data_IF_826106713468
#
_entry.id   IF_826106713468
#
_cell.length_a   1.000
_cell.length_b   1.000
_cell.length_c   1.000
_cell.angle_alpha   90.00
_cell.angle_beta   90.00
_cell.angle_gamma   90.00
#
_symmetry.space_group_name_H-M   'P 1'
#
loop_
_entity.id
_entity.type
_entity.pdbx_description
1 polymer ?
#
# COMPACT_ATOMS: atom_id res chain seq x y z
N UNK A 1 -4.36 -30.55 2.23
CA UNK A 1 -3.58 -29.72 2.75
C UNK A 1 -2.51 -29.45 2.03
N UNK A 2 -2.06 -28.32 1.32
CA UNK A 2 -0.59 -28.44 0.43
C UNK A 2 0.41 -28.24 1.38
N UNK A 3 1.33 -29.29 1.63
CA UNK A 3 2.49 -29.66 2.05
C UNK A 3 3.59 -28.18 2.19
N UNK A 4 3.56 -27.88 1.34
CA UNK A 4 4.49 -26.77 1.17
C UNK A 4 3.79 -25.57 1.89
N UNK A 5 2.61 -25.10 2.01
CA UNK A 5 2.05 -23.97 2.45
C UNK A 5 1.89 -24.72 4.17
N UNK A 6 2.46 -25.79 4.52
CA UNK A 6 1.86 -26.28 5.64
C UNK A 6 3.24 -25.87 6.87
N UNK A 7 4.58 -25.99 5.73
CA UNK A 7 5.60 -26.00 6.20
C UNK A 7 6.15 -24.44 6.19
N UNK A 8 5.63 -23.76 4.97
CA UNK A 8 5.85 -22.40 5.40
C UNK A 8 5.11 -21.62 5.97
N UNK A 9 4.05 -21.43 6.61
CA UNK A 9 3.27 -21.35 7.67
C UNK A 9 3.56 -22.15 9.15
N UNK A 10 4.12 -23.08 9.05
CA UNK A 10 5.03 -23.51 10.17
C UNK A 10 5.86 -22.76 10.90
N UNK A 11 6.96 -23.09 10.01
CA UNK A 11 8.28 -21.89 9.68
C UNK A 11 7.55 -20.48 10.35
N UNK A 12 6.92 -19.34 9.56
CA UNK A 12 6.29 -18.26 9.83
C UNK A 12 5.81 -18.39 11.27
N UNK A 13 4.91 -19.06 11.78
CA UNK A 13 4.42 -19.43 13.10
C UNK A 13 5.26 -19.18 14.06
N UNK A 14 6.60 -20.28 14.21
CA UNK A 14 7.23 -20.21 14.90
C UNK A 14 8.53 -18.86 15.02
N UNK A 15 8.74 -18.43 13.66
CA UNK A 15 9.56 -17.22 13.57
C UNK A 15 8.55 -15.49 14.25
N UNK A 16 7.59 -15.97 14.09
CA UNK A 16 6.44 -14.58 14.60
C UNK A 16 6.13 -14.37 15.85
N UNK A 17 6.29 -15.66 16.70
CA UNK A 17 6.48 -15.80 18.19
C UNK A 17 7.97 -15.20 18.70
N UNK A 18 9.14 -15.35 18.09
CA UNK A 18 10.32 -14.19 18.84
C UNK A 18 9.81 -13.35 19.24
N UNK A 19 10.79 -12.56 20.60
CA UNK A 19 10.79 -11.50 20.86
C UNK A 19 10.99 -10.39 19.43
N UNK A 20 10.71 -8.97 19.70
CA UNK A 20 11.24 -8.33 18.81
C UNK A 20 12.56 -8.05 18.77
N UNK A 21 12.91 -8.20 20.03
CA UNK A 21 14.68 -7.55 19.94
C UNK A 21 15.44 -8.40 19.02
N UNK A 22 14.84 -9.68 19.06
CA UNK A 22 15.49 -11.14 18.27
C UNK A 22 15.49 -10.89 17.00
N UNK A 23 13.71 -10.58 16.39
CA UNK A 23 13.56 -9.90 15.13
C UNK A 23 14.38 -9.05 14.24
N UNK A 24 14.39 -8.11 15.30
CA UNK A 24 15.27 -6.37 14.70
C UNK A 24 16.57 -7.11 14.53
N UNK A 25 17.45 -7.60 15.59
CA UNK A 25 18.59 -8.45 15.42
C UNK A 25 18.96 -9.48 13.60
N UNK A 26 17.63 -10.01 14.09
CA UNK A 26 17.84 -11.11 12.13
C UNK A 26 17.46 -9.98 11.05
N UNK A 27 16.65 -8.79 11.60
CA UNK A 27 16.60 -7.99 10.22
C UNK A 27 18.39 -6.93 9.94
N UNK A 28 18.87 -7.05 10.99
CA UNK A 28 19.88 -6.12 11.03
C UNK A 28 21.18 -6.66 10.25
N UNK A 29 21.01 -8.29 10.33
CA UNK A 29 21.77 -9.23 10.06
C UNK A 29 21.62 -9.44 8.51
N UNK A 30 20.21 -9.48 8.18
CA UNK A 30 19.30 -9.82 6.63
C UNK A 30 20.25 -8.58 5.70
N UNK A 31 19.96 -6.96 6.87
CA UNK A 31 20.42 -6.01 6.09
C UNK A 31 21.88 -6.06 5.29
N UNK A 32 22.40 -6.61 6.44
CA UNK A 32 24.32 -7.24 6.02
C UNK A 32 24.43 -7.60 4.59
N UNK A 33 23.10 -9.00 4.83
CA UNK A 33 23.22 -9.78 3.24
C UNK A 33 22.93 -9.41 2.15
N UNK A 34 21.50 -8.96 2.26
CA UNK A 34 20.88 -8.05 1.62
C UNK A 34 21.69 -6.78 0.90
N UNK A 35 22.39 -5.91 1.54
CA UNK A 35 22.87 -5.07 1.02
C UNK A 35 24.23 -5.21 0.63
N UNK A 36 25.18 -5.60 1.68
CA UNK A 36 26.78 -5.51 1.17
C UNK A 36 27.08 -6.39 0.26
N UNK A 37 26.62 -8.24 0.44
CA UNK A 37 27.06 -9.29 -0.23
C UNK A 37 26.18 -9.56 -1.61
N UNK A 38 24.72 -9.56 -1.40
CA UNK A 38 23.45 -9.86 -2.19
C UNK A 38 23.73 -8.67 -3.49
N UNK A 39 23.75 -7.22 -2.90
CA UNK A 39 23.18 -6.55 -3.41
C UNK A 39 22.33 -6.19 -3.94
N UNK A 40 20.86 -6.69 -3.52
CA UNK A 40 19.60 -6.93 -3.79
C UNK A 40 19.37 -5.54 -4.31
N UNK A 41 19.11 -5.68 -5.79
CA UNK A 41 18.44 -4.10 -6.55
C UNK A 41 19.41 -2.98 -5.97
N UNK A 42 19.77 -2.79 -5.90
CA UNK A 42 20.83 -1.59 -5.29
C UNK A 42 21.16 -0.55 -6.68
N UNK A 43 21.08 -1.35 -7.56
CA UNK A 43 21.24 -0.30 -8.60
C UNK A 43 19.88 0.12 -9.43
N UNK A 44 18.80 -1.04 -8.91
CA UNK A 44 17.42 0.23 -9.22
C UNK A 44 16.75 0.98 -8.20
N UNK A 45 16.97 0.78 -6.71
CA UNK A 45 17.16 1.87 -6.02
C UNK A 45 17.78 3.07 -6.15
N UNK A 46 19.04 2.70 -6.53
CA UNK A 46 20.06 3.82 -6.40
C UNK A 46 19.31 4.80 -7.85
N UNK A 47 19.15 4.48 -8.93
CA UNK A 47 18.75 4.87 -10.06
C UNK A 47 17.48 5.45 -9.89
N UNK A 48 15.93 4.83 -8.86
CA UNK A 48 15.18 5.37 -8.64
C UNK A 48 15.35 7.00 -7.93
N UNK A 49 16.07 6.84 -6.45
CA UNK A 49 16.29 7.62 -5.79
C UNK A 49 17.05 8.78 -6.15
N UNK A 50 17.97 8.71 -7.24
CA UNK A 50 18.99 10.12 -7.64
C UNK A 50 17.69 10.64 -8.84
N UNK A 51 17.01 9.89 -9.58
CA UNK A 51 16.30 10.19 -10.52
C UNK A 51 15.03 11.23 -9.81
N UNK A 52 14.32 10.82 -8.23
CA UNK A 52 13.41 11.10 -7.58
C UNK A 52 13.76 12.25 -6.85
N UNK A 53 15.18 12.58 -6.65
CA UNK A 53 15.66 13.74 -5.63
C UNK A 53 16.83 14.12 -5.82
N UNK A 54 16.74 14.67 -7.15
CA UNK A 54 17.44 15.77 -8.68
C UNK A 54 18.53 16.42 -7.44
N UNK A 55 17.63 16.96 -6.63
CA UNK A 55 19.00 18.38 -6.24
C UNK A 55 19.71 18.14 -4.99
N UNK A 56 19.77 16.71 -4.29
CA UNK A 56 20.28 15.62 -3.69
C UNK A 56 22.05 15.31 -3.94
N UNK A 57 22.60 15.58 -3.11
CA UNK A 57 24.26 14.75 -3.34
C UNK A 57 24.10 13.64 -3.35
N UNK A 58 25.17 13.10 -3.63
CA UNK A 58 25.11 10.97 -4.13
C UNK A 58 25.53 11.18 -2.64
N UNK A 59 25.92 11.49 -1.50
CA UNK A 59 26.15 11.27 -0.64
C UNK A 59 25.04 11.00 0.53
N UNK A 60 23.90 12.19 0.09
CA UNK A 60 22.29 12.07 0.71
C UNK A 60 21.97 10.60 -0.12
N UNK A 61 21.78 10.47 -1.16
CA UNK A 61 21.35 9.31 -1.78
C UNK A 61 21.57 8.15 -1.30
N UNK A 62 23.08 7.82 -1.28
CA UNK A 62 23.81 7.07 -0.75
C UNK A 62 23.64 6.54 1.03
N UNK A 63 22.82 7.91 1.88
CA UNK A 63 22.69 8.14 3.48
C UNK A 63 21.27 6.89 3.02
N UNK A 64 20.19 7.16 2.26
CA UNK A 64 18.91 7.10 2.09
C UNK A 64 18.39 6.29 1.71
N UNK A 65 19.74 5.54 0.33
CA UNK A 65 19.58 4.05 0.09
C UNK A 65 19.98 3.02 1.25
N UNK A 66 20.89 3.79 2.41
CA UNK A 66 21.41 2.40 3.00
C UNK A 66 19.91 2.25 4.71
N UNK A 67 19.40 3.71 4.82
CA UNK A 67 18.41 3.40 5.67
C UNK A 67 17.18 2.97 4.81
N UNK A 68 16.67 3.14 3.53
CA UNK A 68 16.00 2.12 3.31
C UNK A 68 16.13 0.91 2.95
N UNK A 69 17.35 -0.20 2.89
CA UNK A 69 17.60 -1.44 3.27
C UNK A 69 17.41 -1.55 4.91
N UNK A 70 18.03 -0.61 5.76
CA UNK A 70 17.56 -1.14 6.94
C UNK A 70 15.64 -1.02 6.98
N UNK A 71 14.85 -0.21 6.81
CA UNK A 71 13.78 -0.26 6.67
C UNK A 71 13.24 -1.74 6.14
N UNK A 72 13.60 -1.77 5.08
CA UNK A 72 13.46 -2.91 3.92
C UNK A 72 13.22 -4.46 4.72
N UNK A 73 14.28 -4.50 5.69
CA UNK A 73 14.29 -5.48 6.57
C UNK A 73 13.53 -5.69 7.48
N UNK A 74 13.91 -4.35 8.23
CA UNK A 74 12.18 -4.80 9.36
C UNK A 74 10.96 -4.92 8.56
N UNK A 75 10.43 -4.35 7.73
CA UNK A 75 9.79 -4.38 6.68
C UNK A 75 8.91 -6.38 6.85
N UNK A 76 10.22 -7.15 6.04
CA UNK A 76 10.01 -8.21 6.54
C UNK A 76 9.73 -9.12 7.54
N UNK A 77 10.80 -8.77 8.76
CA UNK A 77 10.52 -9.32 9.85
C UNK A 77 8.90 -8.79 10.52
N UNK A 78 8.59 -7.48 10.10
CA UNK A 78 7.70 -6.99 10.95
C UNK A 78 5.95 -7.58 9.82
N UNK A 79 6.30 -7.79 8.79
CA UNK A 79 5.46 -9.10 8.17
C UNK A 79 5.38 -10.36 8.57
N UNK A 80 6.12 -10.52 8.86
CA UNK A 80 6.32 -11.88 9.56
C UNK A 80 6.03 -11.85 11.08
N UNK A 81 5.83 -11.04 11.58
CA UNK A 81 5.38 -11.11 13.07
C UNK A 81 3.91 -11.09 13.07
N UNK A 82 3.23 -10.10 11.76
CA UNK A 82 1.74 -10.05 11.41
C UNK A 82 0.87 -11.43 11.91
N UNK A 83 2.08 -12.54 11.70
CA UNK A 83 1.16 -13.88 11.61
C UNK A 83 0.39 -14.06 13.34
N UNK A 84 1.42 -13.64 14.20
CA UNK A 84 1.00 -13.98 15.55
C UNK A 84 0.50 -12.48 16.18
N UNK A 85 1.12 -11.40 15.82
CA UNK A 85 0.65 -10.14 16.89
C UNK A 85 -0.81 -9.89 17.03
N UNK A 86 -0.50 -10.16 18.79
CA UNK A 86 -2.00 -9.64 19.66
C UNK A 86 -2.90 -8.28 18.47
N UNK A 87 -3.77 -8.15 19.19
CA UNK A 87 -4.85 -7.21 18.46
C UNK A 87 -4.24 -6.28 19.67
N UNK A 88 -3.47 -6.29 20.59
CA UNK A 88 -3.26 -4.98 21.70
C UNK A 88 -2.28 -4.29 21.14
N UNK A 89 -1.20 -5.57 20.83
CA UNK A 89 -0.10 -5.08 20.67
C UNK A 89 0.26 -4.17 19.05
N UNK A 90 -0.65 -4.84 18.03
CA UNK A 90 -0.55 -3.89 17.00
C UNK A 90 -1.50 -2.57 17.17
N UNK A 91 -2.44 -2.37 18.04
CA UNK A 91 -2.71 -0.97 18.23
C UNK A 91 -1.69 -0.33 19.31
N UNK A 92 -0.87 -0.37 19.92
CA UNK A 92 0.18 0.04 20.31
C UNK A 92 0.87 0.58 18.73
N UNK A 93 1.38 -0.28 18.26
CA UNK A 93 2.42 -0.04 16.67
C UNK A 93 2.12 0.48 15.47
N UNK A 94 0.82 0.14 15.48
CA UNK A 94 0.24 1.19 14.33
C UNK A 94 -1.32 1.53 14.53
N UNK A 95 -1.04 3.05 15.01
CA UNK A 95 -2.13 4.11 15.49
C UNK A 95 -2.33 4.58 14.61
N UNK A 96 -4.26 4.55 14.44
CA UNK A 96 -4.98 5.22 13.09
C UNK A 96 -5.50 6.74 13.94
N UNK A 97 -5.91 7.81 13.00
CA UNK A 97 -5.89 8.88 12.94
C UNK A 97 -7.30 8.94 12.05
N UNK A 98 -8.35 10.12 12.30
CA UNK A 98 -9.43 10.06 10.76
C UNK A 98 -10.45 9.04 10.44
N UNK A 99 -10.19 7.88 11.56
CA UNK A 99 -11.21 6.85 11.30
C UNK A 99 -12.42 7.41 11.69
N UNK A 100 -12.40 7.71 13.21
CA UNK A 100 -13.51 8.11 13.10
C UNK A 100 -14.87 9.32 12.57
N UNK A 101 -13.80 10.03 11.95
CA UNK A 101 -14.43 11.08 11.15
C UNK A 101 -15.05 10.43 9.87
N UNK A 102 -14.14 9.64 9.42
CA UNK A 102 -14.41 9.25 8.13
C UNK A 102 -15.94 8.62 8.17
N UNK A 103 -15.79 7.50 9.08
CA UNK A 103 -16.99 6.59 9.58
C UNK A 103 -18.59 7.55 9.75
N UNK A 104 -18.18 8.71 10.44
CA UNK A 104 -19.42 9.53 10.67
C UNK A 104 -20.01 10.36 9.67
N UNK A 105 -18.96 10.78 8.81
CA UNK A 105 -18.79 11.53 7.47
C UNK A 105 -19.80 10.83 6.58
N UNK A 106 -19.45 9.71 6.45
CA UNK A 106 -20.31 8.46 5.54
C UNK A 106 -21.64 8.29 5.87
N UNK A 107 -22.33 8.21 7.31
CA UNK A 107 -23.12 8.24 7.60
C UNK A 107 -24.18 9.46 7.18
N UNK A 108 -23.68 10.46 8.04
CA UNK A 108 -24.23 11.83 8.08
C UNK A 108 -24.59 11.77 6.60
N UNK A 109 -23.98 11.63 5.33
CA UNK A 109 -23.84 11.66 3.74
C UNK A 109 -24.98 10.84 3.50
N UNK A 110 -25.21 9.51 4.15
CA UNK A 110 -25.39 8.40 3.42
C UNK A 110 -24.77 7.81 2.11
N UNK A 111 -23.48 8.21 2.90
CA UNK A 111 -23.01 7.12 1.59
C UNK A 111 -22.74 5.82 1.73
N UNK A 112 -22.80 4.61 0.75
CA UNK A 112 -22.34 3.70 0.98
C UNK A 112 -20.74 3.51 0.63
N UNK A 113 -19.70 4.20 0.30
CA UNK A 113 -18.45 4.15 -0.12
C UNK A 113 -17.61 4.96 0.29
N UNK A 114 -16.61 4.50 1.26
CA UNK A 114 -15.54 4.99 1.44
C UNK A 114 -13.90 4.44 1.08
N UNK A 115 -13.17 5.01 0.10
CA UNK A 115 -12.01 4.35 -0.86
C UNK A 115 -11.19 5.35 -0.56
N UNK A 116 -9.99 4.53 0.20
CA UNK A 116 -8.85 4.70 1.20
C UNK A 116 -7.55 4.70 0.04
N UNK A 117 -6.91 5.30 -0.44
CA UNK A 117 -5.73 5.46 -1.54
C UNK A 117 -4.88 5.30 -0.48
N UNK A 118 -3.71 4.03 -0.81
CA UNK A 118 -2.22 3.61 -0.24
C UNK A 118 -1.66 3.45 -1.18
N UNK A 119 -0.25 3.24 -0.44
CA UNK A 119 1.14 2.93 -1.52
C UNK A 119 1.64 2.16 -0.14
N UNK A 120 2.78 1.28 -1.09
CA UNK A 120 3.43 0.24 -0.74
C UNK A 120 4.29 2.05 0.61
N UNK A 121 4.67 1.94 1.01
CA UNK A 121 4.97 3.00 2.14
C UNK A 121 4.60 2.71 3.79
N UNK A 122 6.04 2.52 4.26
CA UNK A 122 5.84 2.28 5.60
C UNK A 122 5.55 0.77 6.06
N UNK A 123 5.08 -0.20 6.95
CA UNK A 123 4.80 -1.53 7.18
C UNK A 123 3.27 -1.41 6.74
N UNK A 124 3.10 -1.01 5.16
CA UNK A 124 1.56 -0.86 4.86
C UNK A 124 1.08 -2.74 4.41
N UNK A 125 1.19 -3.36 5.05
CA UNK A 125 0.83 -5.00 5.70
C UNK A 125 0.21 -4.67 6.90
N UNK A 126 0.48 -3.98 8.21
CA UNK A 126 0.16 -3.37 9.10
C UNK A 126 -1.44 -2.44 8.74
N UNK A 127 -1.31 -2.10 7.83
CA UNK A 127 -2.71 -0.93 7.50
C UNK A 127 -4.04 -2.07 7.80
N UNK A 128 -3.58 -3.85 7.03
CA UNK A 128 -4.65 -4.51 7.37
C UNK A 128 -5.62 -4.79 8.59
N UNK A 129 -5.08 -4.09 9.76
CA UNK A 129 -5.31 -4.15 11.03
C UNK A 129 -6.36 -2.46 11.00
N UNK A 130 -6.64 -1.68 10.04
CA UNK A 130 -7.72 -0.86 10.29
C UNK A 130 -8.87 -1.54 10.01
N UNK A 131 -8.97 -2.61 9.07
CA UNK A 131 -10.43 -2.94 9.51
C UNK A 131 -10.90 -3.54 10.81
N UNK A 132 -10.28 -3.69 11.60
CA UNK A 132 -10.60 -4.08 13.15
C UNK A 132 -11.08 -2.28 13.84
N UNK A 133 -10.09 -1.38 13.53
CA UNK A 133 -10.34 -0.17 14.03
C UNK A 133 -11.82 0.75 12.94
N UNK A 134 -12.42 0.04 12.06
CA UNK A 134 -13.41 0.50 11.44
C UNK A 134 -14.23 0.17 12.37
N UNK A 135 -14.60 -1.26 12.60
CA UNK A 135 -15.25 -2.04 12.93
C UNK A 135 -15.43 -1.44 14.60
N UNK A 136 -14.81 -1.19 15.34
CA UNK A 136 -14.91 -0.39 16.93
C UNK A 136 -15.28 0.73 16.94
N UNK A 137 -15.65 1.53 15.50
CA UNK A 137 -16.58 2.66 15.45
C UNK A 137 -17.43 2.17 15.25
N UNK A 138 -18.07 1.21 14.14
CA UNK A 138 -18.98 1.16 14.03
C UNK A 138 -19.25 -0.41 13.12
N UNK A 139 -19.87 -1.79 13.73
CA UNK A 139 -19.56 -2.59 13.40
C UNK A 139 -20.31 -2.98 12.27
N UNK A 140 -21.17 -2.66 11.60
CA UNK A 140 -21.89 -2.66 10.68
C UNK A 140 -20.98 -2.52 9.66
N UNK A 141 -20.42 -1.71 9.42
CA UNK A 141 -19.24 -1.24 8.35
C UNK A 141 -18.73 -2.63 7.89
N UNK A 142 -18.52 -2.84 6.37
CA UNK A 142 -17.82 -3.70 5.96
C UNK A 142 -16.13 -3.54 5.89
N UNK A 143 -14.85 -3.51 6.08
CA UNK A 143 -13.93 -2.89 5.65
C UNK A 143 -13.82 -4.30 4.74
N UNK A 144 -12.97 -3.87 3.14
CA UNK A 144 -12.04 -4.45 2.19
C UNK A 144 -11.18 -4.11 2.02
N UNK A 145 -10.42 -5.03 1.10
CA UNK A 145 -8.91 -4.40 0.50
C UNK A 145 -8.77 -5.06 -0.46
N UNK A 146 -8.76 -4.21 -1.66
CA UNK A 146 -8.26 -4.65 -3.04
C UNK A 146 -6.56 -5.33 -3.08
N UNK A 147 -6.72 -6.49 -3.38
CA UNK A 147 -4.82 -7.04 -3.85
C UNK A 147 -5.12 -7.77 -5.59
N UNK A 148 -4.05 -7.57 -5.44
CA UNK A 148 -3.74 -8.26 -6.69
C UNK A 148 -2.83 -9.79 -6.59
N UNK A 149 -3.89 -11.09 -7.03
CA UNK A 149 -2.99 -12.00 -6.61
C UNK A 149 -1.74 -12.71 -6.69
N UNK A 150 -0.75 -13.25 -6.06
CA UNK A 150 0.60 -13.57 -6.71
C UNK A 150 1.05 -14.58 -7.48
N UNK A 151 1.89 -14.42 -8.07
CA UNK A 151 1.79 -15.93 -8.92
C UNK A 151 2.41 -17.21 -8.26
N UNK A 152 2.99 -17.30 -6.90
CA UNK A 152 3.26 -18.41 -6.37
C UNK A 152 1.96 -18.56 -5.09
N UNK A 153 1.18 -19.11 -5.41
CA UNK A 153 0.11 -20.00 -4.89
C UNK A 153 0.14 -19.98 -3.25
N UNK A 154 1.42 -20.78 -2.57
CA UNK A 154 2.09 -20.67 -1.72
C UNK A 154 1.72 -19.66 -0.29
N UNK A 155 2.93 -18.26 -1.20
CA UNK A 155 3.25 -17.05 -0.55
C UNK A 155 1.46 -16.38 -1.10
N UNK A 156 0.62 -16.42 -1.98
CA UNK A 156 -0.57 -15.80 -1.89
C UNK A 156 -1.55 -16.04 -1.08
N UNK A 157 -2.04 -17.37 -0.81
CA UNK A 157 -2.03 -18.27 0.16
C UNK A 157 -1.76 -17.29 2.32
N UNK A 158 -0.57 -17.32 2.33
CA UNK A 158 -0.09 -16.63 3.65
C UNK A 158 -0.72 -15.58 3.46
N UNK A 159 -0.37 -14.85 2.46
CA UNK A 159 -0.06 -12.73 2.82
C UNK A 159 -1.92 -13.15 2.68
N UNK A 160 -3.05 -13.83 2.42
CA UNK A 160 -4.25 -13.87 2.35
C UNK A 160 -4.85 -14.18 3.32
N UNK A 161 -4.27 -14.79 4.02
CA UNK A 161 -4.19 -15.02 5.59
C UNK A 161 -4.34 -13.77 6.71
N UNK A 162 -2.88 -13.73 6.43
CA UNK A 162 -2.28 -12.45 7.19
C UNK A 162 -3.30 -11.01 6.76
N UNK A 163 -3.48 -10.82 5.75
CA UNK A 163 -4.42 -9.24 5.55
C UNK A 163 -5.95 -9.73 5.93
N UNK A 164 -6.62 -10.83 5.90
CA UNK A 164 -7.35 -10.95 6.41
C UNK A 164 -7.69 -11.17 8.38
N UNK A 165 -6.61 -11.39 8.41
CA UNK A 165 -6.75 -11.82 9.96
C UNK A 165 -7.45 -10.53 11.37
N UNK A 166 -7.40 -9.23 10.76
CA UNK A 166 -8.31 -8.41 11.46
C UNK A 166 -9.64 -8.35 10.89
N UNK A 167 -10.04 -8.97 9.91
CA UNK A 167 -11.63 -9.21 9.32
C UNK A 167 -11.85 -8.30 8.19
N UNK A 168 -10.78 -7.39 7.36
CA UNK A 168 -10.81 -7.12 6.17
C UNK A 168 -11.04 -8.26 5.40
N UNK A 169 -12.13 -8.04 4.50
CA UNK A 169 -12.54 -8.64 3.19
C UNK A 169 -11.64 -8.82 1.91
N UNK A 170 -10.89 -9.72 1.35
CA UNK A 170 -9.71 -8.88 0.61
C UNK A 170 -10.67 -9.22 -0.80
N UNK A 171 -10.30 -8.81 -1.70
CA UNK A 171 -11.04 -8.59 -2.53
C UNK A 171 -9.95 -8.56 -4.19
N UNK A 172 -10.08 -9.62 -4.86
CA UNK A 172 -8.98 -9.42 -5.88
C UNK A 172 -9.73 -8.92 -6.85
N UNK A 173 -7.90 -7.83 -7.51
CA UNK A 173 -8.37 -6.91 -8.25
C UNK A 173 -9.20 -7.01 -9.16
N UNK A 174 -9.38 -8.01 -9.79
CA UNK A 174 -10.39 -8.41 -11.28
C UNK A 174 -11.53 -8.54 -10.70
N UNK A 175 -11.54 -8.23 -9.74
CA UNK A 175 -12.81 -9.10 -8.84
C UNK A 175 -13.67 -7.31 -8.34
N UNK A 176 -13.18 -6.35 -8.23
CA UNK A 176 -13.53 -5.34 -7.74
C UNK A 176 -14.65 -4.50 -7.86
N UNK A 177 -14.65 -5.07 -9.01
CA UNK A 177 -16.30 -3.96 -9.69
C UNK A 177 -17.30 -4.55 -9.44
N UNK A 178 -17.04 -6.04 -9.42
CA UNK A 178 -18.22 -7.02 -8.94
C UNK A 178 -18.55 -7.00 -7.27
N UNK A 179 -17.69 -7.34 -6.65
CA UNK A 179 -17.67 -7.37 -5.21
C UNK A 179 -18.55 -5.37 -5.11
N UNK A 180 -18.15 -4.66 -5.38
CA UNK A 180 -18.89 -3.18 -5.30
C UNK A 180 -20.01 -2.87 -5.53
N UNK A 181 -20.55 -3.93 -6.93
CA UNK A 181 -22.08 -3.64 -7.31
C UNK A 181 -22.75 -4.65 -6.34
N UNK A 182 -22.27 -5.97 -5.74
CA UNK A 182 -22.58 -6.90 -4.92
C UNK A 182 -22.87 -5.47 -3.37
N UNK A 183 -22.04 -5.15 -3.21
CA UNK A 183 -22.11 -4.20 -1.89
C UNK A 183 -23.11 -3.66 -2.07
N UNK A 184 -23.29 -2.85 -3.05
CA UNK A 184 -23.86 -1.91 -3.54
C UNK A 184 -25.98 -2.13 -3.48
N UNK A 185 -25.83 -3.04 -4.16
CA UNK A 185 -27.15 -4.27 -4.25
C UNK A 185 -27.90 -4.49 -2.80
N UNK A 186 -27.04 -4.74 -1.86
CA UNK A 186 -26.69 -5.06 -0.41
C UNK A 186 -27.42 -3.69 0.61
N UNK A 187 -26.78 -2.67 -0.26
CA UNK A 187 -27.05 -1.11 0.72
C UNK A 187 -26.23 -1.34 1.76
N UNK A 188 -24.56 -2.42 1.84
CA UNK A 188 -24.12 -2.37 3.15
C UNK A 188 -22.36 -1.58 2.66
N UNK A 189 -22.45 -0.22 3.83
CA UNK A 189 -21.87 0.51 3.50
C UNK A 189 -20.10 -0.06 3.98
N UNK A 190 -19.30 0.70 3.27
CA UNK A 190 -17.97 -0.43 2.71
C UNK A 190 -16.80 0.66 2.39
N UNK A 191 -15.53 0.24 3.39
CA UNK A 191 -14.54 0.69 3.46
C UNK A 191 -13.72 0.02 2.39
N UNK A 192 -12.87 0.31 1.32
CA UNK A 192 -12.13 0.11 0.43
C UNK A 192 -10.84 0.64 0.59
N UNK A 193 -9.91 -0.25 1.21
CA UNK A 193 -8.34 0.26 0.37
C UNK A 193 -8.34 -0.50 -0.46
N UNK A 194 -7.35 0.53 -1.15
CA UNK A 194 -6.46 0.29 -2.86
C UNK A 194 -4.82 0.95 -2.50
N UNK A 195 -4.26 0.06 -3.23
CA UNK A 195 -2.60 0.22 -3.15
C UNK A 195 -2.30 0.15 -4.29
N UNK A 196 -2.44 1.66 -4.83
CA UNK A 196 -2.51 2.14 -6.46
C UNK A 196 -0.76 2.59 -7.07
N UNK A 197 0.05 2.52 -6.07
CA UNK A 197 1.72 3.42 -6.33
C UNK A 197 2.15 2.54 -7.44
N UNK A 198 2.05 1.53 -8.03
CA UNK A 198 2.78 0.38 -8.56
C UNK A 198 2.39 1.39 -9.93
N UNK A 199 3.58 0.10 -11.09
CA UNK A 199 3.34 0.29 -12.56
C UNK A 199 2.08 -0.19 -13.06
N UNK A 200 1.03 0.35 -14.10
CA UNK A 200 -0.07 -0.57 -14.58
C UNK A 200 0.84 -1.43 -15.90
N UNK A 201 -0.17 -2.06 -16.30
CA UNK A 201 0.51 -3.06 -17.28
C UNK A 201 0.03 -2.05 -18.75
N UNK A 202 0.70 -2.31 -20.08
CA UNK A 202 0.72 -1.47 -20.83
C UNK A 202 -0.44 -1.34 -21.30
N UNK A 203 -1.25 -1.88 -21.94
CA UNK A 203 -2.76 -2.20 -22.24
C UNK A 203 -3.53 -1.97 -20.75
N UNK A 204 -3.32 -1.12 -19.79
CA UNK A 204 -3.52 -0.91 -18.96
C UNK A 204 -3.87 0.74 -18.36
N UNK A 205 -2.68 1.36 -18.99
CA UNK A 205 -2.18 2.66 -19.11
C UNK A 205 -3.58 3.40 -19.74
N UNK A 206 -4.20 4.54 -19.06
CA UNK A 206 -5.23 5.20 -19.65
C UNK A 206 -4.85 6.79 -18.96
N UNK A 207 -3.79 6.37 -18.38
CA UNK A 207 -2.81 8.14 -17.61
C UNK A 207 -2.49 8.40 -17.10
N UNK A 208 -0.96 9.55 -17.47
CA UNK A 208 0.30 9.71 -16.76
C UNK A 208 0.02 10.80 -16.25
N UNK A 209 0.62 10.84 -15.34
CA UNK A 209 0.65 12.03 -14.12
C UNK A 209 1.99 12.49 -13.82
N UNK A 210 2.23 13.68 -13.68
CA UNK A 210 3.72 14.15 -12.68
C UNK A 210 4.27 13.55 -11.44
N UNK A 211 4.93 12.45 -11.32
CA UNK A 211 5.24 12.03 -10.29
C UNK A 211 6.60 11.74 -9.84
N UNK A 212 7.16 12.08 -8.91
CA UNK A 212 8.91 12.53 -8.23
C UNK A 212 9.46 12.71 -9.29
N UNK A 213 9.51 14.09 -10.29
CA UNK A 213 9.84 14.77 -11.28
C UNK A 213 9.71 13.84 -12.33
N UNK A 214 9.04 13.11 -12.86
CA UNK A 214 8.74 12.45 -13.98
C UNK A 214 7.18 11.84 -13.97
N UNK A 215 7.37 12.29 -15.64
CA UNK A 215 5.80 11.49 -16.20
C UNK A 215 5.69 9.72 -16.19
N UNK A 216 4.63 9.87 -15.13
CA UNK A 216 4.49 8.56 -14.76
C UNK A 216 2.78 7.62 -15.03
N UNK A 217 2.69 6.53 -15.60
CA UNK A 217 1.59 5.93 -15.75
C UNK A 217 1.09 5.46 -14.31
N UNK A 218 -0.39 5.57 -14.09
CA UNK A 218 -1.04 5.26 -13.14
C UNK A 218 -2.06 4.56 -13.40
N UNK A 219 -2.83 3.82 -12.14
CA UNK A 219 -3.78 2.79 -12.11
C UNK A 219 -4.78 4.17 -11.87
N UNK A 220 -6.35 4.15 -12.77
CA UNK A 220 -7.47 4.86 -12.64
C UNK A 220 -8.59 4.22 -12.05
N UNK A 221 -8.45 2.86 -11.64
CA UNK A 221 -9.33 2.17 -11.38
C UNK A 221 -10.31 2.27 -10.08
N UNK A 222 -9.60 3.16 -8.95
CA UNK A 222 -9.93 4.00 -7.70
C UNK A 222 -10.85 4.63 -8.01
N UNK A 223 -10.37 5.51 -9.15
CA UNK A 223 -10.90 6.96 -8.92
C UNK A 223 -12.38 6.51 -10.24
N UNK A 224 -12.24 5.71 -11.42
CA UNK A 224 -13.46 5.09 -11.97
C UNK A 224 -14.62 5.03 -11.59
N UNK A 225 -14.29 3.93 -10.62
CA UNK A 225 -15.37 3.36 -9.58
C UNK A 225 -15.89 3.81 -8.45
N UNK A 226 -14.80 4.84 -7.86
CA UNK A 226 -15.34 5.91 -6.59
C UNK A 226 -16.48 6.91 -7.21
N UNK A 227 -16.29 7.00 -8.54
CA UNK A 227 -17.39 8.18 -9.42
C UNK A 227 -18.57 7.61 -9.49
N UNK A 228 -18.49 6.01 -9.59
CA UNK A 228 -19.89 5.36 -10.72
C UNK A 228 -20.51 5.25 -9.40
N UNK A 229 -19.89 4.76 -8.40
CA UNK A 229 -20.59 4.62 -7.13
C UNK A 229 -20.75 5.73 -6.16
N UNK A 230 -20.41 7.33 -6.59
CA UNK A 230 -20.30 8.22 -5.30
C UNK A 230 -19.99 7.77 -4.42
N UNK A 231 -18.48 7.49 -4.31
CA UNK A 231 -17.55 7.52 -2.95
C UNK A 231 -16.59 8.45 -2.23
N UNK A 232 -17.03 8.70 -1.10
CA UNK A 232 -16.25 9.18 -0.55
C UNK A 232 -14.51 8.96 -0.53
N UNK A 233 -13.61 9.90 -1.22
CA UNK A 233 -12.10 9.47 -1.11
C UNK A 233 -11.04 10.24 -0.43
N UNK A 234 -10.37 9.34 0.07
CA UNK A 234 -9.63 8.94 1.57
C UNK A 234 -8.03 9.06 0.89
N UNK A 235 -7.49 9.21 1.85
CA UNK A 235 -5.82 9.09 1.87
C UNK A 235 -5.14 8.59 2.63
N UNK A 236 -4.51 7.40 2.79
CA UNK A 236 -3.73 7.02 3.87
C UNK A 236 -2.56 7.42 4.35
N UNK A 237 -1.96 8.43 4.99
CA UNK A 237 -0.92 8.91 5.33
C UNK A 237 0.05 8.18 6.17
N UNK A 238 0.61 7.25 6.12
CA UNK A 238 1.37 6.09 6.74
C UNK A 238 2.63 7.24 7.25
N UNK A 239 3.08 7.04 8.56
CA UNK A 239 4.22 7.46 9.08
C UNK A 239 5.27 6.90 9.80
N UNK A 240 6.73 6.34 9.95
CA UNK A 240 7.33 5.64 10.36
C UNK A 240 7.68 6.99 11.70
N UNK A 241 7.11 6.81 13.34
CA UNK A 241 7.74 7.13 14.12
C UNK A 241 8.53 6.86 14.65
N UNK A 242 8.93 5.34 15.25
CA UNK A 242 10.19 4.83 15.29
C UNK A 242 10.17 3.21 14.96
N UNK A 243 12.04 2.79 14.92
CA UNK A 243 11.39 1.20 14.89
C UNK A 243 10.27 0.57 14.66
N UNK A 244 9.23 -0.37 14.40
CA UNK A 244 8.29 -1.05 14.44
C UNK A 244 7.18 -0.16 15.12
N UNK A 245 7.18 1.11 15.30
CA UNK A 245 5.84 2.08 15.19
C UNK A 245 5.30 2.81 14.30
N UNK A 246 4.22 2.92 13.97
CA UNK A 246 3.87 3.71 12.80
C UNK A 246 2.31 4.30 13.17
N UNK A 247 1.98 5.62 12.48
CA UNK A 247 0.91 6.12 12.34
C UNK A 247 0.33 5.97 10.80
N UNK A 248 -1.24 5.95 10.63
CA UNK A 248 -1.57 6.47 9.53
C UNK A 248 -2.93 6.99 9.64
N UNK A 249 -2.48 8.30 9.30
CA UNK A 249 -3.67 9.33 9.55
C UNK A 249 -4.64 9.32 8.18
N UNK A 250 -5.90 9.51 8.10
CA UNK A 250 -6.66 9.13 7.12
C UNK A 250 -7.19 10.50 6.70
N UNK A 251 -6.89 10.69 5.50
CA UNK A 251 -6.90 12.25 5.54
C UNK A 251 -7.90 12.31 3.93
N UNK A 252 -9.20 13.20 4.02
CA UNK A 252 -10.15 13.73 2.87
C UNK A 252 -9.26 13.89 1.77
N UNK A 253 -9.43 13.49 0.61
CA UNK A 253 -9.39 13.86 -0.68
C UNK A 253 -10.03 14.73 -1.64
N UNK A 254 -11.56 13.84 -1.46
CA UNK A 254 -12.95 14.79 -1.61
C UNK A 254 -14.28 13.85 -1.04
N UNK A 255 -14.84 14.69 -0.72
CA UNK A 255 -16.10 13.91 -0.43
C UNK A 255 -17.22 13.87 -1.19
N UNK A 256 -16.81 14.63 -2.66
CA UNK A 256 -18.12 14.45 -3.37
C UNK A 256 -17.15 14.08 -4.88
N UNK A 257 -17.30 13.28 -5.34
CA UNK A 257 -16.09 12.98 -6.76
C UNK A 257 -16.72 13.46 -7.76
N UNK A 258 -17.79 13.92 -7.94
CA UNK A 258 -18.79 14.57 -9.26
C UNK A 258 -17.86 15.62 -9.89
N UNK A 259 -17.61 16.90 -9.38
CA UNK A 259 -17.52 18.03 -9.81
C UNK A 259 -15.69 17.99 -10.16
N UNK A 260 -14.47 16.93 -10.10
CA UNK A 260 -13.39 17.37 -10.36
C UNK A 260 -13.61 16.02 -11.84
N UNK A 261 -13.08 16.66 -12.63
CA UNK A 261 -12.48 16.10 -14.36
C UNK A 261 -11.97 15.13 -14.07
N UNK A 262 -12.22 14.07 -14.93
CA UNK A 262 -11.25 12.59 -14.93
C UNK A 262 -9.96 12.73 -14.81
N UNK A 263 -9.33 11.90 -13.92
CA UNK A 263 -7.83 11.84 -13.23
C UNK A 263 -7.24 12.66 -11.96
N UNK A 264 -8.20 13.46 -11.71
CA UNK A 264 -7.67 14.81 -11.41
C UNK A 264 -7.30 14.01 -10.04
N UNK A 265 -8.48 13.39 -9.32
CA UNK A 265 -8.99 12.66 -7.73
C UNK A 265 -7.47 11.83 -7.82
N UNK A 266 -7.08 11.01 -9.05
CA UNK A 266 -5.70 9.97 -9.40
C UNK A 266 -4.15 11.36 -8.74
N UNK A 267 -4.21 12.24 -9.51
CA UNK A 267 -3.20 13.07 -9.30
C UNK A 267 -3.21 13.94 -8.21
N UNK A 268 -4.20 13.98 -7.42
CA UNK A 268 -4.49 14.67 -6.39
C UNK A 268 -3.85 13.11 -4.73
N UNK A 269 -3.87 11.89 -5.40
CA UNK A 269 -3.19 11.13 -4.39
C UNK A 269 -2.16 11.38 -4.66
N UNK A 270 -1.54 11.43 -6.19
CA UNK A 270 0.10 10.93 -6.33
C UNK A 270 0.58 12.68 -5.60
N UNK A 271 0.47 13.45 -5.65
CA UNK A 271 0.90 14.79 -5.12
C UNK A 271 0.89 14.39 -3.58
N UNK A 272 -0.06 13.87 -2.65
CA UNK A 272 0.16 14.25 -1.32
C UNK A 272 1.00 12.70 -0.74
N UNK A 273 0.81 11.13 -1.97
CA UNK A 273 2.15 10.60 -1.56
C UNK A 273 3.18 11.28 -2.50
N UNK A 274 3.69 11.72 -2.79
CA UNK A 274 5.16 13.03 -3.31
C UNK A 274 5.61 13.45 -2.04
N UNK A 275 4.53 14.14 -0.90
CA UNK A 275 4.75 15.07 -0.24
C UNK A 275 5.44 14.05 1.28
N UNK A 276 4.48 12.57 0.64
CA UNK A 276 4.82 11.59 2.06
C UNK A 276 5.98 11.43 2.11
N UNK A 277 6.28 10.92 0.62
CA UNK A 277 7.71 10.15 0.26
C UNK A 277 8.39 11.30 0.48
N UNK A 278 8.61 12.52 0.17
CA UNK A 278 9.92 13.49 0.72
C UNK A 278 9.89 13.61 2.20
N UNK A 279 9.02 13.33 2.98
CA UNK A 279 9.20 13.62 4.32
C UNK A 279 9.79 12.18 4.86
N UNK A 280 9.49 11.43 4.28
CA UNK A 280 10.36 10.24 4.47
C UNK A 280 10.78 9.35 3.85
N UNK A 281 12.01 9.40 3.01
CA UNK A 281 12.13 9.11 1.67
C UNK A 281 12.96 7.31 1.97
N UNK A 282 12.82 7.03 2.94
CA UNK A 282 13.54 5.51 3.24
C UNK A 282 12.70 4.62 3.44
N UNK A 283 11.30 5.01 3.23
CA UNK A 283 10.76 3.74 3.91
C UNK A 283 9.35 3.59 2.60
N UNK A 284 9.66 4.27 1.32
CA UNK A 284 8.95 3.69 0.20
C UNK A 284 9.62 2.71 -0.26
N UNK A 285 8.55 2.11 -0.87
CA UNK A 285 9.40 0.55 -1.65
C UNK A 285 10.29 0.78 -2.94
N UNK A 286 11.14 1.08 -2.97
CA UNK A 286 12.12 1.46 -4.00
C UNK A 286 12.87 0.33 -4.83
N UNK A 287 12.71 -0.79 -4.30
CA UNK A 287 12.86 -2.15 -5.13
C UNK A 287 11.71 -2.30 -6.28
N UNK A 288 10.87 -1.50 -6.38
CA UNK A 288 10.13 -1.87 -7.36
C UNK A 288 10.43 -0.90 -8.76
N UNK A 289 10.35 -1.46 -10.08
CA UNK A 289 10.89 -1.27 -10.97
C UNK A 289 9.85 0.11 -11.95
N UNK A 290 9.51 1.15 -10.53
CA UNK A 290 8.05 2.22 -11.15
C UNK A 290 8.32 2.69 -12.20
N UNK A 291 9.54 3.01 -12.98
CA UNK A 291 9.47 3.45 -14.08
C UNK A 291 10.02 2.67 -15.01
N UNK A 292 9.17 1.53 -15.32
CA UNK A 292 9.87 0.35 -16.57
C UNK A 292 9.50 0.47 -17.54
N UNK A 293 8.04 1.44 -17.54
CA UNK A 293 7.48 2.36 -18.80
C UNK A 293 7.68 3.51 -18.73
N UNK A 294 8.25 4.06 -19.73
CA UNK A 294 8.62 5.52 -19.86
C UNK A 294 7.33 6.07 -20.82
N UNK A 295 7.32 7.45 -20.61
CA UNK A 295 6.25 7.95 -21.35
C UNK A 295 6.66 8.03 -23.65
N UNK A 296 7.92 8.28 -23.87
CA UNK A 296 8.66 7.82 -24.94
C UNK A 296 8.55 6.52 -25.68
N UNK A 297 8.70 5.48 -24.72
CA UNK A 297 8.19 4.16 -25.43
C UNK A 297 6.75 3.98 -25.56
N UNK A 298 5.60 4.91 -24.64
CA UNK A 298 4.64 4.74 -24.70
C UNK A 298 4.19 5.27 -26.12
N UNK A 299 4.89 6.77 -26.69
CA UNK A 299 4.36 7.51 -27.76
C UNK A 299 5.11 6.73 -29.08
N UNK A 300 6.24 5.78 -28.80
CA UNK A 300 6.62 5.02 -30.06
C UNK A 300 5.73 3.90 -30.20
N UNK A 301 4.90 3.42 -29.02
CA UNK A 301 4.42 2.22 -29.41
C UNK A 301 2.97 2.70 -30.54
N UNK A 302 2.35 3.90 -29.79
CA UNK A 302 1.06 4.58 -30.79
C UNK A 302 1.57 5.11 -31.96
N UNK A 303 2.70 5.05 -32.24
CA UNK A 303 2.91 5.50 -33.57
C UNK A 303 2.97 4.17 -34.26
N UNK A 304 3.57 2.96 -34.10
CA UNK A 304 3.54 1.55 -34.58
C UNK A 304 2.38 1.42 -35.02
N UNK A 305 1.09 1.46 -34.50
CA UNK A 305 -0.11 0.94 -34.01
C UNK A 305 -1.10 1.48 -35.39
N UNK A 306 -0.36 2.57 -36.13
CA UNK A 306 -0.90 2.97 -37.82
C UNK A 306 -0.60 2.17 -38.80
#
# INVERSE_FOLDING_TARGET
MNFRYSLLSGVISVLSRLPWRVLYAISDFMRFLVYYVARYRRKVVRDNLTKSFSGKSIDEIKRIEREFYSFFCDYLVETVKLYSITDEEIKVRMRFSGVDTMVHEMEEKGKLFGFIYLAHFGCWEWVSSLAKRIRDVNADFTPAQVYHPLSNKTFDRLFFYLRGRFGATSVPMKETLRFVLEQRQAKRQTIIGFIADQAPKWNSIHHWTEFMQRKTPVFIGTERIGKRVDALIYYADVKRVRRGYYTCDILPITDDCKPYPDYELTDMYFRMLEETIKSQPAIWLWTHKRWKRTYEEYLQRLGNVK
#
